data_IF_754948966325
#
_entry.id   IF_754948966325
#
_cell.length_a   1.000
_cell.length_b   1.000
_cell.length_c   1.000
_cell.angle_alpha   90.00
_cell.angle_beta   90.00
_cell.angle_gamma   90.00
#
_symmetry.space_group_name_H-M   'P 1'
#
loop_
_entity.id
_entity.type
_entity.pdbx_description
1 polymer ?
#
# COMPACT_ATOMS: atom_id res chain seq x y z
N UNK A 1 -14.52 13.42 12.05
CA UNK A 1 -15.04 14.48 10.84
C UNK A 1 -16.45 13.87 10.55
N UNK A 2 -17.06 14.92 10.02
CA UNK A 2 -18.66 14.99 9.52
C UNK A 2 -18.88 14.78 8.30
N UNK A 3 -20.09 13.40 8.38
CA UNK A 3 -20.87 13.40 7.25
C UNK A 3 -22.14 13.82 7.32
N UNK A 4 -22.35 14.43 6.17
CA UNK A 4 -23.98 15.10 6.22
C UNK A 4 -24.23 14.67 4.89
N UNK A 5 -25.21 13.82 4.85
CA UNK A 5 -26.15 12.95 3.76
C UNK A 5 -27.20 14.17 3.37
N UNK A 6 -27.35 14.42 1.88
CA UNK A 6 -27.93 15.46 1.34
C UNK A 6 -29.33 14.40 0.60
N UNK A 7 -29.17 13.30 -0.24
CA UNK A 7 -29.42 12.60 -0.45
C UNK A 7 -29.12 11.39 -0.73
N UNK A 8 -29.46 10.00 -0.96
CA UNK A 8 -28.90 8.77 -1.62
C UNK A 8 -27.75 8.99 -2.52
N UNK A 9 -27.36 9.83 -3.14
CA UNK A 9 -26.43 9.86 -4.13
C UNK A 9 -25.59 10.77 -3.72
N UNK A 10 -25.92 12.08 -3.03
CA UNK A 10 -25.07 13.14 -2.61
C UNK A 10 -25.38 13.77 -1.36
N UNK A 11 -23.87 13.88 -0.72
CA UNK A 11 -23.84 13.98 0.41
C UNK A 11 -22.71 15.30 0.96
N UNK A 12 -21.83 15.55 1.58
CA UNK A 12 -21.12 16.03 2.26
C UNK A 12 -20.46 15.93 2.94
N UNK A 13 -18.68 15.92 2.84
CA UNK A 13 -17.87 15.18 3.72
C UNK A 13 -16.72 16.61 4.23
N UNK A 14 -16.88 16.70 5.78
CA UNK A 14 -15.83 17.27 6.13
C UNK A 14 -14.40 17.02 5.73
N UNK A 15 -14.07 18.33 5.63
CA UNK A 15 -11.97 18.36 5.08
C UNK A 15 -12.07 18.28 6.37
N UNK A 16 -10.94 17.27 6.44
CA UNK A 16 -10.18 17.55 7.93
C UNK A 16 -8.59 18.23 7.36
N UNK A 17 -8.72 19.52 8.53
CA UNK A 17 -7.36 20.29 7.62
C UNK A 17 -6.06 20.13 8.45
N UNK A 18 -4.88 20.09 7.25
CA UNK A 18 -3.91 19.65 7.45
C UNK A 18 -3.03 18.29 7.52
N UNK A 19 -4.72 17.73 6.81
CA UNK A 19 -3.64 16.08 6.29
C UNK A 19 -3.73 16.31 5.46
N UNK A 20 -3.06 15.30 5.24
CA UNK A 20 -2.39 14.43 4.00
C UNK A 20 -2.49 13.01 3.90
N UNK A 21 -3.01 12.33 2.51
CA UNK A 21 -2.62 10.67 2.53
C UNK A 21 -1.51 10.58 2.34
N UNK A 22 -1.31 8.76 3.87
CA UNK A 22 -0.35 8.81 4.08
C UNK A 22 0.60 8.04 3.10
N UNK A 23 0.10 7.37 1.72
CA UNK A 23 0.90 6.97 0.39
C UNK A 23 1.44 8.05 0.08
N UNK A 24 1.25 9.20 -0.18
CA UNK A 24 1.68 10.79 -0.77
C UNK A 24 2.64 11.48 0.16
N UNK A 25 2.75 11.12 1.50
CA UNK A 25 3.63 11.39 2.47
C UNK A 25 4.62 9.98 2.21
N UNK A 26 4.35 8.99 2.09
CA UNK A 26 5.68 8.28 1.81
C UNK A 26 6.24 8.54 0.47
N UNK A 27 5.52 8.57 -0.78
CA UNK A 27 6.19 8.41 -2.07
C UNK A 27 6.61 10.03 -1.97
N UNK A 28 7.23 10.76 -1.59
CA UNK A 28 7.13 12.52 -1.57
C UNK A 28 8.10 12.44 -2.05
N UNK A 29 9.40 11.75 -2.58
CA UNK A 29 10.32 12.30 -3.10
C UNK A 29 10.10 11.84 -4.43
N UNK A 30 10.72 12.05 -5.52
CA UNK A 30 10.67 11.25 -7.02
C UNK A 30 11.48 9.65 -6.81
N UNK A 31 12.29 10.00 -5.93
CA UNK A 31 13.18 8.54 -5.84
C UNK A 31 12.36 7.47 -5.12
N UNK A 32 11.92 8.03 -3.92
CA UNK A 32 10.60 6.68 -3.15
C UNK A 32 9.18 6.31 -4.16
N UNK A 33 8.83 7.25 -4.74
CA UNK A 33 8.34 7.18 -6.00
C UNK A 33 8.34 6.32 -6.63
N UNK A 34 9.48 6.12 -7.31
CA UNK A 34 9.92 5.18 -8.18
C UNK A 34 10.57 3.81 -7.29
N UNK A 35 10.95 3.66 -6.60
CA UNK A 35 11.53 2.71 -5.53
C UNK A 35 9.79 1.75 -4.92
N UNK A 36 8.83 2.77 -5.17
CA UNK A 36 7.25 2.58 -4.68
C UNK A 36 6.78 1.66 -5.86
N UNK A 37 7.16 1.96 -7.07
CA UNK A 37 6.75 1.94 -8.19
C UNK A 37 7.41 0.82 -8.57
N UNK A 38 9.06 0.24 -8.94
CA UNK A 38 9.71 -0.70 -8.74
C UNK A 38 8.97 -1.67 -8.06
N UNK A 39 8.69 -1.42 -6.63
CA UNK A 39 8.02 -2.75 -5.70
C UNK A 39 7.21 -2.93 -6.25
N UNK A 40 6.25 -2.09 -6.60
CA UNK A 40 4.59 -2.52 -7.03
C UNK A 40 4.35 -3.49 -8.51
N UNK A 41 5.65 -3.03 -9.53
CA UNK A 41 5.63 -3.74 -10.66
C UNK A 41 6.10 -4.97 -10.27
N UNK A 42 7.59 -5.36 -9.59
CA UNK A 42 7.77 -6.89 -9.11
C UNK A 42 7.21 -7.63 -8.29
N UNK A 43 5.78 -7.18 -7.35
CA UNK A 43 5.13 -7.41 -6.91
C UNK A 43 4.04 -8.14 -8.38
N UNK A 44 3.60 -7.50 -9.13
CA UNK A 44 2.34 -7.78 -10.12
C UNK A 44 2.93 -8.63 -10.91
N UNK A 45 4.25 -8.67 -11.57
CA UNK A 45 5.23 -9.90 -12.06
C UNK A 45 5.13 -11.50 -11.40
N UNK A 46 5.58 -11.07 -9.94
CA UNK A 46 5.56 -12.13 -9.27
C UNK A 46 3.75 -13.01 -9.37
N UNK A 47 3.05 -12.27 -9.09
CA UNK A 47 1.52 -13.02 -9.19
C UNK A 47 1.28 -13.53 -10.35
N UNK A 48 2.14 -12.67 -11.69
CA UNK A 48 1.46 -13.15 -13.13
C UNK A 48 2.23 -14.31 -13.49
N UNK A 49 3.76 -14.52 -12.51
CA UNK A 49 4.66 -15.42 -12.84
C UNK A 49 3.70 -16.64 -12.18
N UNK A 50 3.55 -16.55 -10.68
CA UNK A 50 2.76 -17.90 -10.03
C UNK A 50 1.54 -18.01 -10.71
N UNK A 51 0.87 -17.16 -11.47
CA UNK A 51 -0.44 -17.95 -11.91
C UNK A 51 0.11 -18.39 -13.03
N UNK A 52 0.99 -18.59 -13.76
CA UNK A 52 1.92 -19.40 -14.90
C UNK A 52 2.12 -20.68 -14.91
N UNK A 53 2.89 -20.94 -13.35
CA UNK A 53 3.86 -21.58 -13.06
C UNK A 53 3.51 -23.06 -12.40
N UNK A 54 3.98 -24.00 -12.09
CA UNK A 54 3.66 -25.09 -11.17
C UNK A 54 5.31 -25.90 -11.08
N UNK A 55 4.98 -24.82 -9.51
CA UNK A 55 6.04 -25.03 -8.62
C UNK A 55 7.57 -24.19 -8.78
N UNK A 56 8.92 -24.07 -8.17
CA UNK A 56 9.64 -23.28 -7.85
C UNK A 56 10.28 -23.13 -8.73
N UNK A 57 10.46 -24.09 -9.39
CA UNK A 57 11.97 -23.84 -10.93
C UNK A 57 11.48 -23.45 -12.00
N UNK A 58 10.18 -23.45 -12.33
CA UNK A 58 8.99 -22.44 -13.33
C UNK A 58 8.88 -21.42 -13.11
N UNK A 59 9.03 -21.26 -11.76
CA UNK A 59 8.54 -19.80 -11.21
C UNK A 59 9.53 -18.73 -11.52
N UNK A 60 10.35 -18.79 -11.39
CA UNK A 60 12.01 -18.55 -10.94
C UNK A 60 11.97 -18.27 -12.57
N UNK A 61 12.28 -19.38 -13.94
CA UNK A 61 12.14 -18.97 -15.16
C UNK A 61 11.23 -18.00 -15.63
N UNK A 62 10.05 -18.13 -15.25
CA UNK A 62 8.99 -17.70 -15.68
C UNK A 62 9.16 -15.71 -15.20
N UNK A 63 9.34 -15.94 -14.02
CA UNK A 63 9.51 -14.17 -13.56
C UNK A 63 10.82 -13.67 -14.27
N UNK A 64 11.65 -14.68 -14.57
CA UNK A 64 12.75 -13.72 -15.89
C UNK A 64 12.58 -13.54 -16.45
N UNK A 65 11.76 -13.45 -17.51
CA UNK A 65 11.15 -14.12 -19.14
C UNK A 65 10.20 -12.67 -18.67
N UNK A 66 9.05 -12.71 -18.14
CA UNK A 66 8.43 -11.56 -17.74
C UNK A 66 9.13 -10.42 -17.34
N UNK A 67 10.40 -10.00 -16.53
CA UNK A 67 11.18 -8.82 -15.97
C UNK A 67 11.73 -8.54 -17.41
N UNK A 68 12.45 -9.76 -18.59
CA UNK A 68 13.30 -9.17 -19.53
C UNK A 68 12.11 -8.97 -20.67
N UNK A 69 10.99 -9.40 -20.58
CA UNK A 69 9.66 -8.65 -21.44
C UNK A 69 9.44 -6.83 -21.21
N UNK A 70 8.94 -6.86 -19.99
CA UNK A 70 8.86 -5.65 -19.50
C UNK A 70 10.52 -4.72 -19.73
N UNK A 71 11.27 -4.75 -19.08
CA UNK A 71 12.40 -4.05 -19.66
C UNK A 71 12.76 -3.84 -21.25
N UNK A 72 12.43 -4.79 -22.36
CA UNK A 72 12.27 -4.47 -23.65
C UNK A 72 11.11 -3.14 -24.07
N UNK A 73 9.80 -3.92 -23.26
CA UNK A 73 8.60 -2.80 -24.12
C UNK A 73 9.41 -1.27 -23.14
N UNK A 74 9.58 -1.37 -22.00
CA UNK A 74 10.41 0.42 -21.24
C UNK A 74 10.65 0.96 -22.27
N UNK A 75 11.77 0.42 -23.04
CA UNK A 75 12.84 0.80 -24.07
C UNK A 75 12.21 1.35 -25.29
N UNK A 76 11.34 0.93 -25.48
CA UNK A 76 10.97 1.39 -27.00
C UNK A 76 9.23 2.17 -27.04
N UNK A 77 9.01 2.55 -25.38
CA UNK A 77 7.81 3.63 -25.33
C UNK A 77 8.35 4.07 -24.33
N UNK A 78 8.71 5.36 -25.20
CA UNK A 78 9.41 6.53 -23.98
C UNK A 78 8.27 7.08 -23.18
N UNK A 79 7.14 6.45 -22.67
CA UNK A 79 6.31 6.34 -21.35
C UNK A 79 6.44 5.32 -20.21
N UNK A 80 6.53 5.78 -19.26
CA UNK A 80 6.39 4.91 -18.03
C UNK A 80 5.27 4.48 -17.78
N UNK A 81 4.64 3.81 -17.87
CA UNK A 81 3.35 2.92 -17.75
C UNK A 81 3.71 2.40 -16.18
N UNK A 82 2.92 2.64 -15.47
CA UNK A 82 2.73 1.78 -14.24
C UNK A 82 2.08 0.50 -14.41
N UNK A 83 2.86 -0.97 -14.08
CA UNK A 83 2.67 -1.86 -14.08
C UNK A 83 0.77 -2.38 -13.89
N UNK A 84 0.05 -2.64 -14.82
CA UNK A 84 -1.45 -2.91 -14.42
C UNK A 84 -1.37 -4.37 -13.16
N UNK A 85 -2.39 -3.85 -12.19
CA UNK A 85 -2.09 -4.62 -10.82
C UNK A 85 -3.08 -6.10 -11.92
N UNK A 86 -2.38 -7.23 -11.12
CA UNK A 86 -2.89 -8.07 -11.20
C UNK A 86 -4.62 -8.44 -10.95
N UNK A 87 -4.72 -8.97 -11.70
CA UNK A 87 -6.72 -9.52 -11.65
C UNK A 87 -6.97 -10.61 -10.66
N UNK A 88 -8.19 -10.41 -10.42
CA UNK A 88 -8.54 -11.57 -9.54
C UNK A 88 -8.57 -13.26 -10.31
N UNK A 89 -8.62 -13.27 -11.12
CA UNK A 89 -7.83 -14.99 -12.21
C UNK A 89 -6.61 -15.21 -11.33
N UNK A 90 -5.58 -13.95 -11.71
CA UNK A 90 -4.41 -14.17 -11.49
C UNK A 90 -4.03 -14.64 -9.86
N UNK A 91 -4.83 -13.95 -8.99
CA UNK A 91 -4.63 -13.80 -7.80
C UNK A 91 -5.02 -15.36 -7.24
N UNK A 92 -6.49 -16.26 -8.30
CA UNK A 92 -6.81 -17.09 -7.82
C UNK A 92 -6.08 -17.94 -8.26
N UNK A 93 -5.53 -18.51 -9.03
CA UNK A 93 -4.00 -19.32 -9.99
C UNK A 93 -2.79 -19.20 -9.06
N UNK A 94 -2.53 -17.97 -8.35
CA UNK A 94 -1.45 -17.97 -7.91
C UNK A 94 -1.77 -18.74 -6.08
N UNK A 95 -2.68 -18.40 -5.91
CA UNK A 95 -3.30 -18.76 -4.37
C UNK A 95 -2.66 -20.56 -4.36
N UNK A 96 -3.27 -21.09 -6.03
CA UNK A 96 -3.54 -22.44 -5.97
C UNK A 96 -1.78 -23.17 -6.16
N UNK A 97 -1.13 -22.30 -7.13
CA UNK A 97 0.43 -22.53 -7.48
C UNK A 97 1.29 -22.89 -6.54
N UNK A 98 1.82 -21.27 -5.93
CA UNK A 98 2.30 -20.89 -5.00
C UNK A 98 2.33 -21.48 -3.49
N UNK A 99 3.76 -21.95 -2.77
CA UNK A 99 4.02 -22.48 -1.59
C UNK A 99 4.07 -21.26 -0.94
N UNK A 100 4.10 -21.44 0.56
CA UNK A 100 3.89 -20.17 1.73
C UNK A 100 5.44 -20.21 1.54
N UNK A 101 6.63 -20.82 1.67
CA UNK A 101 7.85 -20.56 2.03
C UNK A 101 8.48 -19.69 0.89
N UNK A 102 7.98 -20.13 -0.76
CA UNK A 102 8.31 -19.26 -1.88
C UNK A 102 7.82 -17.80 -1.66
N UNK A 103 6.51 -17.80 -1.59
CA UNK A 103 5.41 -16.69 -1.26
C UNK A 103 6.14 -15.78 -0.15
N UNK A 104 6.59 -15.98 1.02
CA UNK A 104 7.55 -15.12 2.13
C UNK A 104 8.57 -15.09 1.52
N UNK A 105 9.32 -15.98 0.64
CA UNK A 105 10.72 -15.50 0.42
C UNK A 105 11.16 -14.54 -0.78
N UNK A 106 9.93 -14.46 -1.58
CA UNK A 106 9.41 -13.23 -2.42
C UNK A 106 8.65 -11.93 -1.61
N UNK A 107 7.93 -11.97 -1.13
CA UNK A 107 7.43 -10.74 -0.23
C UNK A 107 8.84 -10.27 0.46
N UNK A 108 10.21 -11.19 0.96
CA UNK A 108 10.80 -10.16 2.02
C UNK A 108 11.49 -9.37 0.59
N UNK A 109 11.89 -10.12 -0.23
CA UNK A 109 12.80 -9.22 -1.36
C UNK A 109 11.86 -8.52 -1.81
N UNK A 110 10.75 -8.34 -2.05
CA UNK A 110 10.17 -7.27 -2.99
C UNK A 110 10.15 -6.27 -1.74
N UNK A 111 9.73 -6.32 -0.73
CA UNK A 111 9.87 -5.19 0.50
C UNK A 111 11.03 -4.80 0.69
N UNK A 112 12.05 -5.59 0.61
CA UNK A 112 13.58 -5.06 0.52
C UNK A 112 13.75 -3.80 -0.14
N UNK A 113 13.02 -3.66 -1.40
CA UNK A 113 13.18 -2.45 -2.61
C UNK A 113 12.46 -1.05 -1.67
N UNK A 114 11.81 -1.35 -0.56
CA UNK A 114 11.35 -0.09 -0.18
C UNK A 114 12.25 0.42 1.38
N UNK A 115 12.79 1.47 1.41
CA UNK A 115 13.47 2.01 2.84
C UNK A 115 12.75 1.44 3.99
N UNK A 116 13.33 0.85 5.03
CA UNK A 116 12.59 0.52 6.35
C UNK A 116 12.46 1.47 7.13
N UNK A 117 12.76 2.73 6.85
CA UNK A 117 12.43 3.82 7.86
C UNK A 117 11.96 4.76 7.35
N UNK A 118 10.76 4.45 6.23
CA UNK A 118 10.02 5.34 5.94
C UNK A 118 9.14 6.58 6.55
N UNK A 119 8.40 5.71 7.36
CA UNK A 119 7.50 6.28 8.78
C UNK A 119 8.46 6.88 10.01
N UNK A 120 9.50 6.22 10.04
CA UNK A 120 10.20 7.24 11.08
C UNK A 120 11.16 8.26 10.47
N UNK A 121 11.31 8.43 9.25
CA UNK A 121 12.10 9.47 8.13
C UNK A 121 10.89 10.60 8.06
N UNK A 122 9.81 10.30 7.56
CA UNK A 122 8.87 10.95 7.17
C UNK A 122 8.47 12.03 8.76
N UNK A 123 8.33 11.29 9.87
CA UNK A 123 7.85 11.39 11.45
C UNK A 123 9.31 12.66 11.67
N UNK A 124 10.38 11.99 11.76
CA UNK A 124 11.21 12.85 12.03
C UNK A 124 11.66 14.10 11.08
N UNK A 125 11.24 14.32 9.71
CA UNK A 125 11.21 15.10 9.00
C UNK A 125 10.17 16.19 9.59
N UNK A 126 9.26 15.79 9.82
CA UNK A 126 7.88 16.91 10.69
C UNK A 126 8.39 17.85 11.80
N UNK A 127 9.31 17.09 12.71
CA UNK A 127 9.79 17.54 14.13
C UNK A 127 11.03 18.55 14.14
N UNK A 128 11.68 19.13 13.13
CA UNK A 128 12.21 19.78 13.25
C UNK A 128 13.55 20.13 14.09
N UNK A 129 14.01 18.20 14.08
CA UNK A 129 15.39 17.90 15.27
C UNK A 129 14.92 18.08 16.28
N UNK A 130 13.82 18.27 16.84
CA UNK A 130 13.43 18.36 18.53
C UNK A 130 12.65 16.58 18.31
N UNK A 131 13.85 15.87 19.71
CA UNK A 131 13.35 14.66 19.85
C UNK A 131 12.07 14.56 20.74
N UNK A 132 11.86 15.51 21.67
CA UNK A 132 10.50 15.55 22.55
C UNK A 132 9.42 15.43 21.70
N UNK A 133 9.39 16.22 20.62
CA UNK A 133 8.26 16.07 19.43
C UNK A 133 8.23 15.08 18.61
N UNK A 134 9.36 14.34 18.60
CA UNK A 134 9.55 13.07 17.54
C UNK A 134 8.58 11.72 18.66
N UNK A 135 8.93 12.05 19.72
CA UNK A 135 8.39 11.05 20.90
C UNK A 135 6.94 11.67 20.97
N UNK A 136 6.45 12.19 20.96
CA UNK A 136 5.23 12.96 21.27
C UNK A 136 4.36 12.57 19.93
N UNK A 137 4.63 12.77 18.79
CA UNK A 137 3.94 12.16 17.78
C UNK A 137 3.86 10.93 17.15
N UNK A 138 5.10 10.37 17.48
CA UNK A 138 5.05 8.59 17.59
C UNK A 138 4.25 7.91 18.29
N UNK A 139 3.87 8.44 19.54
CA UNK A 139 3.50 8.10 20.18
C UNK A 139 2.08 8.29 19.97
N UNK A 140 1.22 9.35 19.74
CA UNK A 140 0.07 9.52 18.81
C UNK A 140 -0.04 9.36 17.78
N UNK A 141 0.93 9.04 16.91
CA UNK A 141 0.76 7.92 15.73
C UNK A 141 0.28 6.46 15.90
N UNK A 142 0.75 5.79 16.81
CA UNK A 142 0.58 4.79 17.47
C UNK A 142 -0.52 4.42 18.15
N UNK A 143 -0.82 5.27 18.65
CA UNK A 143 -2.49 5.31 19.37
C UNK A 143 -3.49 5.53 18.77
N UNK A 144 -3.53 6.52 17.44
CA UNK A 144 -4.18 6.52 16.57
C UNK A 144 -4.39 5.60 15.73
N UNK A 145 -3.55 4.80 15.33
CA UNK A 145 -3.21 3.78 14.41
C UNK A 145 -4.07 2.41 15.18
N UNK A 146 -3.56 2.10 16.76
CA UNK A 146 -4.29 1.45 17.43
C UNK A 146 -5.37 1.12 17.37
N UNK A 147 -6.18 2.65 17.46
CA UNK A 147 -7.53 2.79 17.69
C UNK A 147 -8.48 2.48 16.57
N UNK A 148 -7.72 2.85 15.38
CA UNK A 148 -8.55 2.81 14.00
C UNK A 148 -8.29 1.33 13.56
N UNK A 149 -7.57 0.79 13.92
CA UNK A 149 -7.29 -0.73 13.68
C UNK A 149 -8.24 -1.61 14.60
N UNK A 150 -8.53 -1.58 15.90
CA UNK A 150 -9.19 -2.04 16.86
C UNK A 150 -10.74 -1.86 16.01
N UNK A 151 -10.62 -0.82 16.07
CA UNK A 151 -12.43 -0.18 15.52
C UNK A 151 -12.91 -1.05 13.72
N UNK A 152 -11.76 -0.63 13.50
CA UNK A 152 -12.05 -1.31 11.97
C UNK A 152 -11.98 -2.22 11.85
N UNK A 153 -11.38 -3.60 13.12
CA UNK A 153 -11.35 -4.88 12.59
C UNK A 153 -13.83 -5.46 13.30
N UNK A 154 -13.48 -4.71 14.49
CA UNK A 154 -15.30 -4.31 14.88
C UNK A 154 -16.11 -4.15 14.30
N UNK A 155 -15.62 -3.08 13.01
CA UNK A 155 -16.67 -3.04 12.17
C UNK A 155 -16.67 -3.60 11.11
N UNK A 156 -15.59 -4.52 10.57
CA UNK A 156 -15.60 -5.45 9.51
C UNK A 156 -14.50 -4.36 7.92
N UNK A 157 -14.11 -3.17 8.87
CA UNK A 157 -13.62 -2.37 7.35
C UNK A 157 -12.40 -3.31 6.79
N UNK A 158 -12.92 -3.32 5.59
CA UNK A 158 -11.34 -4.63 5.02
C UNK A 158 -10.38 -3.49 3.84
N UNK A 159 -10.99 -2.47 3.20
CA UNK A 159 -9.92 -1.77 2.14
C UNK A 159 -9.21 -0.43 2.75
N UNK A 160 -7.91 -1.16 3.48
CA UNK A 160 -7.35 0.15 4.03
C UNK A 160 -5.62 0.05 3.43
N UNK A 161 -5.80 0.69 2.51
CA UNK A 161 -4.74 0.90 1.72
C UNK A 161 -3.93 2.07 2.59
N UNK A 162 -3.05 2.54 1.96
CA UNK A 162 -2.06 3.83 2.64
C UNK A 162 -2.95 5.33 2.00
N UNK A 163 -3.98 4.99 1.23
CA UNK A 163 -4.31 6.48 0.07
C UNK A 163 -5.85 6.34 1.23
N UNK A 164 -6.23 5.44 2.47
CA UNK A 164 -7.42 5.64 2.60
C UNK A 164 -6.78 5.77 4.54
N UNK A 165 -5.55 6.22 4.67
CA UNK A 165 -5.15 6.78 6.25
C UNK A 165 -4.46 8.12 5.79
N UNK A 166 -5.21 9.22 6.70
CA UNK A 166 -4.69 10.36 6.41
C UNK A 166 -3.71 10.81 7.31
N UNK A 167 -2.80 11.50 7.71
CA UNK A 167 -1.58 11.47 8.66
C UNK A 167 -2.07 12.96 8.34
N UNK A 168 -2.13 13.94 9.74
CA UNK A 168 -1.39 14.99 10.18
C UNK A 168 -0.41 15.44 10.38
N UNK A 169 0.66 15.78 9.46
CA UNK A 169 2.48 15.92 10.11
C UNK A 169 2.38 16.85 11.32
N UNK A 170 1.81 17.85 11.76
CA UNK A 170 1.80 18.55 13.18
C UNK A 170 1.26 17.91 14.08
N UNK A 171 0.86 17.41 14.10
CA UNK A 171 0.12 16.37 15.44
C UNK A 171 0.69 14.76 15.59
N UNK A 172 0.96 14.21 14.14
CA UNK A 172 0.86 12.71 13.92
C UNK A 172 0.06 12.14 14.11
N UNK A 173 -0.62 12.86 14.51
CA UNK A 173 -2.28 11.71 14.36
C UNK A 173 -2.37 11.18 12.97
N UNK A 174 -3.17 10.08 12.71
CA UNK A 174 -3.78 9.21 11.69
C UNK A 174 -5.49 9.47 11.61
N UNK A 175 -5.92 9.73 10.42
CA UNK A 175 -7.18 9.49 10.52
C UNK A 175 -7.57 8.44 9.24
N UNK A 176 -8.37 7.85 10.05
CA UNK A 176 -9.09 6.47 8.91
C UNK A 176 -10.36 7.36 8.00
N UNK A 177 -10.77 7.62 6.42
CA UNK A 177 -11.47 8.14 5.68
C UNK A 177 -12.03 6.46 5.10
N UNK A 178 -12.84 6.83 4.44
CA UNK A 178 -13.38 5.71 3.14
C UNK A 178 -13.96 4.53 3.83
N UNK A 179 -15.23 4.48 4.05
CA UNK A 179 -15.72 3.20 4.84
C UNK A 179 -16.63 2.02 3.73
N UNK A 180 -16.33 2.46 2.56
CA UNK A 180 -17.05 1.94 1.72
C UNK A 180 -17.31 0.60 1.29
N UNK A 181 -16.06 -0.30 1.19
CA UNK A 181 -15.89 -1.70 2.28
C UNK A 181 -16.16 -2.21 3.84
N UNK A 182 -17.53 -1.48 4.39
CA UNK A 182 -16.96 -2.11 5.73
C UNK A 182 -18.28 -3.42 5.52
N UNK A 183 -18.43 -4.56 7.28
CA UNK A 183 -18.91 -5.07 7.17
C UNK A 183 -18.64 -6.37 6.56
N UNK A 184 -17.67 -6.83 6.28
CA UNK A 184 -16.86 -7.99 5.71
C UNK A 184 -17.28 -7.97 3.98
N UNK A 185 -17.72 -7.14 3.50
CA UNK A 185 -17.98 -6.78 2.22
C UNK A 185 -16.66 -6.78 1.25
N UNK A 186 -15.41 -6.53 1.99
CA UNK A 186 -14.37 -6.55 0.88
C UNK A 186 -13.71 -7.97 0.96
N UNK A 187 -14.08 -8.98 1.61
CA UNK A 187 -13.78 -10.56 1.78
C UNK A 187 -14.97 -11.56 1.51
N UNK A 188 -16.18 -11.07 1.72
CA UNK A 188 -17.14 -11.61 1.36
C UNK A 188 -17.22 -11.92 -0.17
N UNK A 189 -17.45 -12.84 -1.38
CA UNK A 189 -17.60 -13.98 -2.13
C UNK A 189 -19.49 -14.16 -2.39
#
# INVERSE_FOLDING_TARGET
>A
YCVVPLSPALGLLQFVPGTRPLQAVLTDTPQRAEQEAQASEQYSLFIKAASLSEGPDQLQRTLQQLQLQRQQQQQHLHVHHHAMPAGPREFYQMYVNADAATTVRMFKQISSLLPPSLLRTTLLRSCGHTPELFLARRARLTSSLSAGCCWGWLAGAGDRHPGNLLLQPATGALVHIDFGYSFGSATQV
#
